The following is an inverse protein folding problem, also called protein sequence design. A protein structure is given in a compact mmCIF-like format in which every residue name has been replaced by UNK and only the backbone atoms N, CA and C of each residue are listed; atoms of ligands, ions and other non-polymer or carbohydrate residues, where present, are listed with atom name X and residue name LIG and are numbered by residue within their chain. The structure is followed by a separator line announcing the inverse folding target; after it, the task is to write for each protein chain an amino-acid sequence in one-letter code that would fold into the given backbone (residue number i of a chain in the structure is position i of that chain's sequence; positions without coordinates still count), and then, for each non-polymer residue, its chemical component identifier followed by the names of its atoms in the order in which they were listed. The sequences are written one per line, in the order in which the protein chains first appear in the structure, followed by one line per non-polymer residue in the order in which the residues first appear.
data_IF_984790616021
#
_entry.id   IF_984790616021
#
_cell.length_a   1.000
_cell.length_b   1.000
_cell.length_c   1.000
_cell.angle_alpha   90.00
_cell.angle_beta   90.00
_cell.angle_gamma   90.00
#
_symmetry.space_group_name_H-M   'P 1'
#
loop_
_entity.id
_entity.type
_entity.pdbx_description
1 polymer ?
#
# COMPACT_ATOMS: atom_id res chain seq x y z
N UNK A 1 -10.12 -19.94 2.97
CA UNK A 1 -8.76 -19.59 2.04
C UNK A 1 -9.10 -19.01 0.72
N UNK A 2 -10.00 -20.36 -0.20
CA UNK A 2 -10.06 -20.14 -1.30
C UNK A 2 -10.40 -18.65 -2.08
N UNK A 3 -10.75 -17.77 -1.58
CA UNK A 3 -10.40 -16.26 -1.75
C UNK A 3 -9.32 -15.80 -1.69
N UNK A 4 -8.39 -16.29 -1.12
CA UNK A 4 -7.07 -15.67 -1.26
C UNK A 4 -6.45 -16.21 -2.40
N UNK A 5 -6.28 -17.33 -2.63
CA UNK A 5 -6.03 -18.27 -3.64
C UNK A 5 -6.67 -17.80 -4.98
N UNK A 6 -8.01 -17.06 -5.00
CA UNK A 6 -8.46 -16.79 -6.12
C UNK A 6 -7.71 -15.43 -6.51
N UNK A 7 -7.39 -14.50 -5.28
CA UNK A 7 -7.62 -13.12 -5.45
C UNK A 7 -5.85 -13.05 -6.19
N UNK A 8 -5.15 -13.88 -5.35
CA UNK A 8 -3.48 -14.15 -6.01
C UNK A 8 -3.46 -14.89 -7.19
N UNK A 9 -3.90 -15.53 -7.72
CA UNK A 9 -4.01 -16.29 -8.93
C UNK A 9 -5.26 -15.27 -10.27
N UNK A 10 -5.38 -14.11 -9.98
CA UNK A 10 -5.82 -13.11 -11.31
C UNK A 10 -4.42 -12.17 -11.50
N UNK A 11 -2.97 -12.52 -10.69
CA UNK A 11 -1.68 -11.62 -11.11
C UNK A 11 -1.05 -12.18 -12.19
N UNK A 12 -1.43 -12.56 -13.59
CA UNK A 12 -1.14 -13.26 -14.65
C UNK A 12 -0.20 -12.41 -15.08
N UNK A 13 0.38 -11.21 -14.91
CA UNK A 13 1.70 -10.57 -15.23
C UNK A 13 2.54 -10.49 -14.60
N UNK A 14 2.90 -11.28 -13.87
CA UNK A 14 4.02 -11.96 -12.80
C UNK A 14 4.57 -13.02 -13.34
N UNK A 15 5.61 -13.21 -12.95
CA UNK A 15 6.17 -14.82 -13.09
C UNK A 15 6.47 -15.08 -12.36
N UNK A 16 6.56 -14.78 -11.03
CA UNK A 16 6.90 -15.57 -9.19
C UNK A 16 5.97 -14.07 -8.57
N UNK A 17 4.73 -14.67 -7.59
CA UNK A 17 4.51 -13.75 -6.76
C UNK A 17 5.40 -13.60 -5.90
N UNK A 18 5.63 -12.62 -4.89
CA UNK A 18 6.17 -12.00 -3.70
C UNK A 18 6.34 -12.77 -2.70
N UNK A 19 6.86 -13.57 -1.66
CA UNK A 19 6.96 -14.04 -0.76
C UNK A 19 6.87 -13.35 0.26
N UNK A 20 6.75 -12.09 0.42
CA UNK A 20 6.63 -11.58 1.68
C UNK A 20 4.63 -10.78 1.38
N UNK A 21 3.89 -11.26 2.16
CA UNK A 21 2.44 -10.80 2.32
C UNK A 21 2.75 -9.74 3.55
N UNK A 22 1.39 -8.44 3.42
CA UNK A 22 1.56 -7.82 4.57
C UNK A 22 0.11 -7.60 4.81
N UNK A 23 -0.64 -8.08 5.49
CA UNK A 23 -2.04 -7.96 6.08
C UNK A 23 -2.15 -6.82 6.72
N UNK A 24 -3.37 -5.69 6.07
CA UNK A 24 -3.56 -4.36 6.95
C UNK A 24 -4.84 -4.56 7.08
N UNK A 25 -5.46 -3.39 8.01
CA UNK A 25 -7.22 -3.64 7.63
C UNK A 25 -8.22 -4.08 9.28
N UNK A 26 -9.30 -3.83 9.22
CA UNK A 26 -10.04 -4.74 10.53
C UNK A 26 -10.47 -5.99 9.95
N UNK A 27 -10.43 -6.43 8.92
CA UNK A 27 -10.37 -7.83 8.02
C UNK A 27 -9.38 -9.03 8.31
N UNK A 28 -8.17 -8.15 8.60
CA UNK A 28 -6.98 -9.21 9.44
C UNK A 28 -6.80 -9.04 10.62
N UNK A 29 -7.50 -8.96 11.42
CA UNK A 29 -7.44 -8.59 12.70
C UNK A 29 -8.39 -10.46 13.03
N UNK A 30 -8.63 -10.86 12.34
CA UNK A 30 -8.83 -12.31 12.22
C UNK A 30 -8.17 -13.18 12.50
N UNK A 31 -7.92 -13.64 14.23
CA UNK A 31 -6.50 -14.48 14.40
C UNK A 31 -6.55 -15.99 13.79
N UNK A 32 -7.57 -16.41 13.42
CA UNK A 32 -8.17 -17.83 13.00
C UNK A 32 -7.67 -17.52 11.58
N UNK A 33 -7.82 -16.42 10.74
CA UNK A 33 -7.19 -15.99 9.28
C UNK A 33 -5.70 -15.97 9.01
N UNK A 34 -4.85 -15.48 9.82
CA UNK A 34 -3.63 -15.30 10.13
C UNK A 34 -3.06 -16.65 10.33
N UNK A 35 -3.63 -17.70 11.59
CA UNK A 35 -3.14 -19.12 11.74
C UNK A 35 -2.98 -19.63 10.01
N UNK A 36 -4.22 -19.74 9.58
CA UNK A 36 -4.64 -20.79 8.47
C UNK A 36 -3.74 -20.22 7.42
N UNK A 37 -3.72 -18.67 7.12
CA UNK A 37 -2.49 -18.42 6.22
C UNK A 37 -1.07 -19.21 6.42
N UNK A 38 -0.47 -18.38 7.67
CA UNK A 38 1.11 -19.20 7.97
C UNK A 38 0.79 -20.78 8.31
N UNK A 39 0.12 -21.32 8.35
CA UNK A 39 0.23 -22.77 8.54
C UNK A 39 -0.43 -23.61 7.22
N UNK A 40 -1.41 -23.36 6.47
CA UNK A 40 -1.64 -23.81 4.69
C UNK A 40 -0.72 -23.99 3.91
N UNK A 41 -1.44 -24.97 2.89
CA UNK A 41 -0.47 -24.81 1.70
C UNK A 41 -1.31 -24.33 0.42
N UNK A 42 -1.89 -23.43 0.91
CA UNK A 42 -2.92 -22.69 -0.19
C UNK A 42 -1.76 -22.17 -1.33
N UNK A 43 -0.49 -21.55 -0.77
CA UNK A 43 0.41 -21.26 -1.90
C UNK A 43 0.69 -22.04 -2.87
N UNK A 44 0.87 -23.32 -2.81
CA UNK A 44 1.44 -24.58 -3.52
C UNK A 44 0.91 -24.34 -5.02
N UNK A 45 -0.35 -24.08 -4.84
CA UNK A 45 -1.06 -23.72 -6.49
C UNK A 45 -0.63 -22.54 -7.00
N UNK A 46 0.04 -21.73 -6.91
CA UNK A 46 0.37 -20.23 -7.28
C UNK A 46 1.55 -20.00 -7.51
N UNK A 47 1.89 -19.08 -8.16
CA UNK A 47 3.40 -19.16 -8.66
C UNK A 47 4.31 -18.42 -7.45
N UNK A 48 4.57 -19.05 -6.44
CA UNK A 48 5.60 -18.57 -5.68
C UNK A 48 6.73 -19.60 -5.93
N UNK A 49 8.22 -18.51 -5.41
CA UNK A 49 9.26 -19.47 -5.60
C UNK A 49 9.78 -20.55 -4.27
N UNK A 50 8.65 -20.26 -3.15
CA UNK A 50 8.96 -20.87 -1.71
C UNK A 50 7.89 -20.55 -0.72
N UNK A 51 7.40 -20.85 0.42
CA UNK A 51 6.34 -20.69 0.83
C UNK A 51 6.22 -19.53 1.56
N UNK A 52 5.70 -18.21 1.34
CA UNK A 52 5.17 -16.59 1.95
C UNK A 52 5.07 -16.67 3.39
N UNK A 53 5.34 -15.52 3.48
CA UNK A 53 5.85 -15.35 5.08
C UNK A 53 4.96 -14.42 5.05
N UNK A 54 3.49 -14.65 5.77
CA UNK A 54 2.55 -13.73 5.92
C UNK A 54 2.52 -13.05 7.55
N UNK A 55 2.50 -11.65 7.21
CA UNK A 55 2.69 -10.86 8.66
C UNK A 55 1.51 -9.57 8.15
N UNK A 56 1.16 -8.85 9.58
CA UNK A 56 0.83 -7.65 9.93
C UNK A 56 1.66 -6.46 9.72
N UNK A 57 1.65 -6.00 8.96
CA UNK A 57 2.26 -4.51 8.37
C UNK A 57 2.38 -3.53 9.80
N UNK A 58 3.00 -2.82 10.05
CA UNK A 58 3.55 -2.49 11.63
C UNK A 58 3.13 -0.24 11.19
N UNK A 59 2.74 0.33 11.91
CA UNK A 59 2.30 1.73 11.45
C UNK A 59 3.60 2.12 10.95
N UNK A 60 4.96 1.77 11.75
CA UNK A 60 6.67 2.48 11.58
C UNK A 60 6.80 2.02 10.20
N UNK A 61 6.44 0.90 9.33
CA UNK A 61 6.62 0.96 8.44
C UNK A 61 5.91 1.51 6.98
N UNK A 62 5.11 2.86 7.50
CA UNK A 62 4.26 3.28 6.62
C UNK A 62 5.43 4.67 6.16
N UNK A 63 6.12 4.30 5.15
CA UNK A 63 6.64 5.49 4.47
C UNK A 63 6.31 7.05 4.48
N UNK A 64 7.22 7.91 5.13
CA UNK A 64 6.41 9.40 5.24
C UNK A 64 4.96 10.05 5.52
N UNK A 65 4.83 8.84 7.19
CA UNK A 65 3.58 9.49 8.01
C UNK A 65 4.04 9.38 8.84
N UNK A 66 4.27 10.17 9.77
CA UNK A 66 4.75 9.62 11.94
C UNK A 66 3.64 10.19 12.28
N UNK A 67 3.23 8.74 13.68
CA UNK A 67 2.15 9.12 14.67
C UNK A 67 2.90 10.25 15.53
N UNK A 68 2.71 10.99 15.87
CA UNK A 68 3.05 12.17 17.07
C UNK A 68 1.81 11.45 18.43
N UNK A 69 1.01 11.04 18.27
CA UNK A 69 -0.24 11.12 19.49
C UNK A 69 -0.06 9.53 19.92
N UNK A 70 0.71 8.52 19.38
CA UNK A 70 0.85 7.47 19.92
C UNK A 70 -0.28 6.27 19.93
N UNK A 71 -1.54 7.06 19.43
CA UNK A 71 -2.61 6.07 18.98
C UNK A 71 -2.96 5.45 18.30
N UNK A 72 -1.81 5.21 17.11
CA UNK A 72 -1.56 4.54 15.65
C UNK A 72 -0.62 3.45 16.07
N UNK A 73 -1.12 2.52 16.38
CA UNK A 73 -0.14 1.43 17.13
C UNK A 73 -0.40 -0.08 16.72
N UNK A 74 -1.10 -0.31 15.54
CA UNK A 74 -1.87 -1.39 15.17
C UNK A 74 -1.82 -1.47 13.31
N UNK A 75 -2.34 -2.45 12.33
CA UNK A 75 -2.49 -2.67 11.08
C UNK A 75 -3.99 -2.83 10.95
N UNK A 76 -4.82 -2.14 11.56
CA UNK A 76 -6.16 -1.78 11.13
C UNK A 76 -6.04 -0.03 11.09
N UNK A 77 -5.27 0.67 11.27
CA UNK A 77 -4.97 2.25 10.79
C UNK A 77 -4.26 2.25 9.02
N UNK A 78 -3.62 1.10 8.75
CA UNK A 78 -2.75 1.66 7.74
C UNK A 78 -3.23 1.90 6.14
N UNK A 79 -4.96 1.56 6.58
CA UNK A 79 -5.41 1.25 4.91
C UNK A 79 -5.83 3.31 5.29
N UNK A 80 -6.00 4.19 6.76
CA UNK A 80 -6.22 5.67 6.61
C UNK A 80 -4.61 6.05 6.43
N UNK A 81 -3.76 5.38 6.94
CA UNK A 81 -2.10 5.81 7.00
C UNK A 81 -2.19 5.77 5.24
N UNK A 82 -2.65 4.97 3.89
CA UNK A 82 -2.48 4.87 3.12
C UNK A 82 -2.81 5.81 2.12
N UNK A 83 -4.71 6.41 2.78
CA UNK A 83 -5.51 7.33 2.15
C UNK A 83 -4.81 8.92 2.22
N UNK A 84 -4.08 9.07 3.16
CA UNK A 84 -3.54 10.13 3.83
C UNK A 84 -2.49 10.66 3.46
N UNK A 85 -1.50 9.60 3.10
CA UNK A 85 -0.47 9.74 2.36
C UNK A 85 -0.41 10.14 0.45
N UNK A 86 -1.32 9.43 -0.13
CA UNK A 86 -2.21 9.77 -1.29
C UNK A 86 -2.88 11.39 -1.61
N UNK A 87 -3.56 11.48 -0.37
CA UNK A 87 -4.12 12.96 -0.18
C UNK A 87 -2.66 13.86 -0.30
N UNK A 88 -1.85 13.80 0.45
CA UNK A 88 -0.98 14.31 0.92
C UNK A 88 0.02 14.36 -0.72
N UNK A 89 0.17 13.30 -1.01
CA UNK A 89 0.78 13.43 -2.54
C UNK A 89 0.14 14.06 -3.54
N UNK A 90 -1.01 14.17 -3.44
CA UNK A 90 -2.37 14.80 -4.45
C UNK A 90 -2.05 16.10 -3.91
N UNK A 91 -2.26 16.64 -2.98
CA UNK A 91 -2.02 18.05 -2.83
C UNK A 91 -0.83 18.89 -3.36
N UNK A 92 0.38 18.20 -3.24
CA UNK A 92 1.40 18.59 -3.45
C UNK A 92 1.76 18.35 -5.09
N UNK A 93 1.29 17.24 -5.50
CA UNK A 93 1.56 17.51 -7.07
C UNK A 93 0.49 18.48 -8.07
N UNK A 94 -0.47 19.17 -7.10
CA UNK A 94 -1.73 19.44 -7.63
C UNK A 94 -1.04 21.71 -7.56
N UNK A 95 -0.81 21.47 -6.19
CA UNK A 95 -0.20 22.77 -5.80
C UNK A 95 0.60 23.41 -7.11
N UNK A 96 2.16 22.39 -7.13
CA UNK A 96 2.53 22.57 -8.21
C UNK A 96 2.04 23.73 -9.85
N UNK A 97 1.10 23.09 -10.15
CA UNK A 97 0.30 23.83 -11.21
C UNK A 97 -0.47 24.92 -11.16
N UNK A 98 -0.05 25.60 -9.74
CA UNK A 98 -0.88 27.33 -9.78
C UNK A 98 0.31 28.51 -9.56
N UNK A 99 1.80 27.60 -9.80
CA UNK A 99 2.78 28.97 -10.06
C UNK A 99 2.90 28.79 -11.52
N UNK A 100 2.48 29.16 -12.22
CA UNK A 100 2.88 29.79 -13.35
C UNK A 100 3.26 30.95 -12.82
N UNK A 101 4.84 30.77 -13.28
CA UNK A 101 5.74 31.70 -12.39
C UNK A 101 5.28 33.01 -13.28
N UNK A 102 5.74 34.22 -12.76
CA UNK A 102 5.36 35.65 -13.53
C UNK A 102 6.80 35.67 -14.46
N UNK A 103 7.68 34.67 -14.63
CA UNK A 103 8.12 34.59 -15.39
C UNK A 103 7.89 34.45 -17.11
N UNK A 104 6.72 32.91 -16.75
CA UNK A 104 6.03 32.09 -17.51
C UNK A 104 5.13 33.06 -18.36
N UNK A 105 4.46 34.40 -17.81
CA UNK A 105 3.18 35.36 -18.18
C UNK A 105 4.08 35.99 -18.84
N UNK A 106 5.28 36.97 -18.25
CA UNK A 106 5.61 37.82 -19.09
C UNK A 106 6.75 36.97 -20.34
N UNK A 107 7.13 35.94 -20.52
CA UNK A 107 7.88 35.44 -21.84
C UNK A 107 6.91 35.50 -22.72
N UNK A 108 5.48 35.00 -22.36
CA UNK A 108 4.32 34.85 -22.97
C UNK A 108 3.59 36.31 -23.68
N UNK A 109 4.19 37.24 -22.86
CA UNK A 109 3.71 38.37 -23.06
C UNK A 109 4.71 39.18 -24.56
N UNK A 110 6.21 39.06 -23.92
CA UNK A 110 7.28 38.99 -24.92
C UNK A 110 7.03 38.37 -26.31
N UNK A 111 6.46 37.63 -26.68
CA UNK A 111 6.56 36.76 -27.56
C UNK A 111 5.61 36.98 -29.16
N UNK A 112 4.87 38.43 -29.14
CA UNK A 112 4.27 38.99 -29.75
C UNK A 112 5.75 40.50 -30.43
#
# INVERSE_FOLDING_TARGET
ISGVELALAEFSKLDHLPNHLLLCGGGSSLEMLMKRLESGEWYKNLAFTKKPLVQHIQPEEVVGITDSTGNVSDHTFITAMGLLRVGMDTLNSGAASQKTSMKDKLNRALRT
#
